data_IF_230670286304
#
_entry.id   IF_230670286304
#
_cell.length_a   1.000
_cell.length_b   1.000
_cell.length_c   1.000
_cell.angle_alpha   90.00
_cell.angle_beta   90.00
_cell.angle_gamma   90.00
#
_symmetry.space_group_name_H-M   'P 1'
#
loop_
_entity.id
_entity.type
_entity.pdbx_description
1 polymer ?
#
# COMPACT_ATOMS: atom_id res chain seq x y z
N UNK A 1 13.64 1.63 -9.83
CA UNK A 1 12.71 1.73 -8.53
C UNK A 1 13.27 3.27 -7.65
N UNK A 2 12.38 3.85 -8.14
CA UNK A 2 11.94 5.32 -6.77
C UNK A 2 11.62 4.63 -5.82
N UNK A 3 12.49 4.42 -4.67
CA UNK A 3 11.96 4.18 -3.35
C UNK A 3 12.36 5.34 -2.64
N UNK A 4 10.76 6.31 -2.31
CA UNK A 4 10.93 7.19 -1.47
C UNK A 4 9.42 7.73 -1.19
N UNK A 5 8.64 8.23 -0.41
CA UNK A 5 7.62 8.13 0.14
C UNK A 5 6.59 8.55 -1.22
N UNK A 6 5.70 7.88 -1.43
CA UNK A 6 4.58 8.10 -2.48
C UNK A 6 3.44 8.48 -1.68
N UNK A 7 2.79 9.38 -2.16
CA UNK A 7 1.52 9.80 -1.74
C UNK A 7 0.21 8.53 -1.69
N UNK A 8 -0.23 8.19 -0.86
CA UNK A 8 -1.56 7.22 -0.90
C UNK A 8 -2.28 7.49 -1.98
N UNK A 9 -2.94 8.44 -2.56
CA UNK A 9 -3.62 8.40 -3.65
C UNK A 9 -3.03 8.25 -5.04
N UNK A 10 -1.97 8.30 -5.26
CA UNK A 10 -0.83 7.64 -5.97
C UNK A 10 -0.04 6.36 -5.97
N UNK A 11 -0.81 5.69 -4.44
CA UNK A 11 0.23 4.00 -4.04
C UNK A 11 -0.23 3.08 -5.02
N UNK A 12 -1.60 3.64 -6.22
CA UNK A 12 -1.76 2.64 -6.60
C UNK A 12 -0.45 1.97 -7.85
N UNK A 13 -0.34 0.80 -8.05
CA UNK A 13 0.19 -0.37 -8.86
C UNK A 13 1.71 -0.03 -8.34
N UNK A 14 1.89 1.04 -7.25
CA UNK A 14 3.56 0.77 -6.35
C UNK A 14 3.40 -0.39 -5.80
N UNK A 15 5.14 -0.99 -5.19
CA UNK A 15 5.20 -2.37 -4.77
C UNK A 15 5.11 -2.04 -3.45
N UNK A 16 4.72 -2.88 -2.29
CA UNK A 16 5.31 -2.67 -0.57
C UNK A 16 6.64 -2.82 -0.45
N UNK A 17 7.45 -2.46 0.37
CA UNK A 17 8.50 -2.21 0.21
C UNK A 17 8.56 -3.25 1.92
N UNK A 18 7.28 -2.99 2.63
CA UNK A 18 7.74 -3.57 4.06
C UNK A 18 6.50 -4.61 3.90
N UNK A 19 5.92 -5.20 4.75
CA UNK A 19 4.68 -5.71 5.49
C UNK A 19 4.06 -4.65 5.99
N UNK A 20 2.87 -4.03 5.60
CA UNK A 20 1.88 -3.36 6.45
C UNK A 20 0.21 -3.89 6.84
N UNK A 21 0.27 -3.69 7.77
CA UNK A 21 -1.14 -4.08 8.38
C UNK A 21 -1.74 -2.83 7.94
N UNK A 22 -3.58 -3.03 7.22
CA UNK A 22 -4.31 -1.92 7.11
C UNK A 22 -5.62 -2.42 7.77
N UNK A 23 -5.90 -1.95 9.21
CA UNK A 23 -6.98 -2.86 9.38
C UNK A 23 -7.18 -4.04 9.90
N UNK A 24 -8.03 -4.80 9.98
CA UNK A 24 -7.94 -6.23 10.02
C UNK A 24 -7.48 -7.02 8.62
N UNK A 25 -6.93 -6.55 7.46
CA UNK A 25 -6.27 -7.07 6.14
C UNK A 25 -4.61 -6.96 6.67
N UNK A 26 -3.63 -7.80 6.46
CA UNK A 26 -2.52 -7.66 6.15
C UNK A 26 -1.77 -7.58 5.07
N UNK A 27 -0.90 -6.79 4.55
CA UNK A 27 -0.12 -6.74 3.28
C UNK A 27 1.39 -7.02 3.52
N UNK A 28 1.66 -8.25 2.74
CA UNK A 28 2.90 -8.76 2.47
C UNK A 28 3.74 -7.41 1.46
N UNK A 29 5.20 -7.86 2.31
CA UNK A 29 6.48 -7.14 1.33
C UNK A 29 6.28 -7.79 -0.30
N UNK A 30 6.34 -7.12 -1.19
CA UNK A 30 6.41 -7.09 -2.44
C UNK A 30 5.07 -7.39 -3.09
N UNK A 31 4.26 -7.07 -2.87
CA UNK A 31 2.67 -7.30 -2.91
C UNK A 31 2.64 -5.81 -3.67
N UNK A 32 2.11 -5.58 -4.83
CA UNK A 32 1.89 -4.66 -5.48
C UNK A 32 0.14 -3.90 -5.64
N UNK A 33 0.29 -2.40 -5.06
CA UNK A 33 -0.86 -2.37 -4.42
C UNK A 33 -2.30 -2.00 -5.82
N UNK A 34 -3.31 -2.47 -5.48
CA UNK A 34 -4.62 -2.21 -6.03
C UNK A 34 -4.97 -1.49 -5.50
N UNK A 35 -5.82 -0.53 -6.78
CA UNK A 35 -7.61 0.47 -6.06
C UNK A 35 -8.08 0.33 -4.83
N UNK A 36 -8.41 -0.69 -4.61
CA UNK A 36 -9.03 -1.47 -3.64
C UNK A 36 -7.71 -1.81 -2.00
N UNK A 37 -6.62 -2.16 -2.22
CA UNK A 37 -5.77 -1.85 -1.50
C UNK A 37 -5.18 -0.80 -0.89
N UNK A 38 -5.21 0.06 -1.86
CA UNK A 38 -5.02 1.60 -1.83
C UNK A 38 -6.02 2.40 -0.56
N UNK A 39 -7.34 1.94 -1.13
CA UNK A 39 -8.47 2.46 -0.39
C UNK A 39 -8.54 1.94 0.84
N UNK A 40 -8.23 0.72 1.28
CA UNK A 40 -8.43 -0.35 2.59
C UNK A 40 -6.72 0.22 3.13
N UNK A 41 -5.58 1.01 3.06
CA UNK A 41 -5.15 1.59 3.41
C UNK A 41 -4.81 3.19 3.62
N UNK A 42 -5.67 3.63 2.84
CA UNK A 42 -6.48 5.34 3.28
C UNK A 42 -7.61 4.78 4.36
N UNK A 43 -8.02 4.34 4.25
CA UNK A 43 -9.67 3.79 5.60
C UNK A 43 -8.63 3.26 6.59
N UNK A 44 -7.56 2.99 6.88
CA UNK A 44 -6.74 2.25 8.23
C UNK A 44 -6.00 3.15 8.82
N UNK A 45 -5.89 4.66 8.29
CA UNK A 45 -4.64 5.56 8.68
C UNK A 45 -5.56 6.40 9.77
#
# INVERSE_FOLDING_TARGET
>A
MKFGPVPIDQAEGAVLAHATTAGERRFRKAHRLSAEDVSTLKGAG
#
